data_IF_456191241596
#
_entry.id   IF_456191241596
#
_cell.length_a   1.000
_cell.length_b   1.000
_cell.length_c   1.000
_cell.angle_alpha   90.00
_cell.angle_beta   90.00
_cell.angle_gamma   90.00
#
_symmetry.space_group_name_H-M   'P 1'
#
loop_
_entity.id
_entity.type
_entity.pdbx_description
1 polymer ?
#
# COMPACT_ATOMS: atom_id res chain seq x y z
N UNK A 1 0.45 23.85 13.21
CA UNK A 1 0.20 23.80 11.41
C UNK A 1 1.70 23.56 11.32
N UNK A 2 1.31 22.41 10.77
CA UNK A 2 2.50 21.87 9.90
C UNK A 2 3.09 21.69 8.27
N UNK A 3 4.02 21.61 8.02
CA UNK A 3 4.49 21.73 6.79
C UNK A 3 4.40 19.87 5.88
N UNK A 4 3.75 19.56 5.41
CA UNK A 4 3.64 18.46 4.75
C UNK A 4 4.27 17.82 3.48
N UNK A 5 5.20 17.34 3.23
CA UNK A 5 5.66 17.10 1.22
C UNK A 5 5.06 15.51 1.22
N UNK A 6 4.46 15.95 0.25
CA UNK A 6 3.97 14.89 -0.23
C UNK A 6 3.87 14.51 -1.94
N UNK A 7 4.72 13.05 -1.65
CA UNK A 7 4.97 12.03 -3.50
C UNK A 7 3.63 11.32 -3.47
N UNK A 8 3.10 11.06 -4.97
CA UNK A 8 2.25 10.07 -5.37
C UNK A 8 1.06 10.46 -5.38
N UNK A 9 0.63 11.82 -5.36
CA UNK A 9 -0.63 12.29 -4.69
C UNK A 9 -1.97 12.26 -5.74
N UNK A 10 -1.35 11.90 -7.27
CA UNK A 10 -1.99 11.24 -8.05
C UNK A 10 -2.81 9.93 -8.35
N UNK A 11 -2.17 9.38 -7.43
CA UNK A 11 -2.22 7.27 -7.31
C UNK A 11 -3.33 7.02 -6.76
N UNK A 12 -4.12 5.92 -6.53
CA UNK A 12 -5.19 5.81 -6.04
C UNK A 12 -4.98 6.15 -4.43
N UNK A 13 -4.01 5.81 -3.47
CA UNK A 13 -4.20 6.33 -2.54
C UNK A 13 -3.61 7.58 -1.91
N UNK A 14 -2.98 8.01 -2.82
CA UNK A 14 -2.84 9.53 -2.54
C UNK A 14 -3.64 10.37 -2.78
N UNK A 15 -4.72 10.07 -3.92
CA UNK A 15 -6.25 10.78 -3.67
C UNK A 15 -6.57 10.58 -2.39
N UNK A 16 -7.50 9.62 -1.81
CA UNK A 16 -7.62 9.58 -0.79
C UNK A 16 -7.06 10.03 0.17
N UNK A 17 -5.69 10.14 0.46
CA UNK A 17 -5.30 10.78 1.45
C UNK A 17 -4.76 11.93 1.57
N UNK A 18 -4.59 12.73 0.70
CA UNK A 18 -4.34 14.18 0.07
C UNK A 18 -5.78 14.51 0.37
N UNK A 19 -6.84 13.92 -0.45
CA UNK A 19 -7.89 14.84 -0.05
C UNK A 19 -8.50 14.58 1.54
N UNK A 20 -8.20 13.83 2.27
CA UNK A 20 -8.43 13.42 3.52
C UNK A 20 -8.00 14.90 4.05
N UNK A 21 -7.03 14.92 3.94
CA UNK A 21 -5.54 15.60 4.86
C UNK A 21 -6.08 17.64 4.45
N UNK A 22 -6.33 17.35 3.00
CA UNK A 22 -6.68 19.14 3.25
C UNK A 22 -8.47 19.29 3.57
N UNK A 23 -9.11 18.38 3.54
CA UNK A 23 -10.58 18.29 4.44
C UNK A 23 -10.59 18.65 6.08
N UNK A 24 -10.08 17.77 6.68
CA UNK A 24 -9.84 17.44 7.98
C UNK A 24 -8.60 18.36 8.48
N UNK A 25 -7.93 18.71 7.96
CA UNK A 25 -6.36 19.31 8.67
C UNK A 25 -6.37 20.73 8.29
N UNK A 26 -5.67 21.64 8.77
CA UNK A 26 -5.14 23.26 8.50
C UNK A 26 -3.79 23.00 8.43
N UNK A 27 -3.13 22.09 7.59
CA UNK A 27 -1.78 22.02 7.64
C UNK A 27 -1.20 22.32 6.05
N UNK A 28 -0.27 23.15 5.87
CA UNK A 28 0.47 23.32 4.64
C UNK A 28 0.92 21.68 4.05
N UNK A 29 -0.07 22.08 2.51
CA UNK A 29 0.60 20.60 2.14
C UNK A 29 1.39 20.59 0.46
N UNK A 30 2.41 20.47 0.06
CA UNK A 30 3.11 20.40 -0.90
C UNK A 30 3.04 19.06 -1.73
N UNK A 31 2.31 19.62 -2.75
CA UNK A 31 2.48 17.83 -3.61
C UNK A 31 3.01 18.12 -4.95
N UNK A 32 4.24 17.17 -4.58
CA UNK A 32 4.81 16.74 -6.07
C UNK A 32 4.20 16.30 -6.78
N UNK A 33 3.83 16.38 -8.02
CA UNK A 33 2.59 15.76 -8.88
C UNK A 33 3.92 16.08 -10.40
N UNK A 34 3.38 14.99 -11.34
CA UNK A 34 4.02 15.28 -12.49
C UNK A 34 3.10 16.10 -13.69
N UNK A 35 1.87 16.16 -13.51
CA UNK A 35 0.87 16.63 -14.26
C UNK A 35 -0.39 16.46 -13.20
N UNK A 36 -0.32 18.08 -12.64
CA UNK A 36 -1.70 18.70 -11.78
C UNK A 36 -3.26 18.32 -12.27
N UNK A 37 -3.40 17.83 -13.64
CA UNK A 37 -4.59 17.43 -14.25
C UNK A 37 -5.27 16.29 -14.01
N UNK A 38 -4.44 15.26 -13.48
CA UNK A 38 -4.40 14.00 -13.11
C UNK A 38 -5.15 14.04 -11.41
N UNK A 39 -5.30 15.53 -10.72
CA UNK A 39 -5.18 15.29 -9.56
C UNK A 39 -6.96 15.57 -10.05
N UNK A 40 -7.87 14.88 -8.82
CA UNK A 40 -9.89 14.72 -9.24
C UNK A 40 -9.67 15.34 -8.11
N UNK A 41 -9.36 15.91 -7.06
CA UNK A 41 -9.62 16.52 -5.97
C UNK A 41 -9.72 17.90 -6.27
N UNK A 42 -10.06 18.66 -5.31
CA UNK A 42 -9.80 20.44 -4.84
C UNK A 42 -9.17 20.61 -4.31
N UNK A 43 -7.65 21.24 -5.14
CA UNK A 43 -6.63 21.39 -4.52
C UNK A 43 -6.48 23.09 -3.98
N UNK A 44 -7.85 23.61 -4.58
CA UNK A 44 -7.81 25.13 -3.90
C UNK A 44 -9.02 25.17 -3.55
N UNK A 45 -9.23 24.14 -2.27
CA UNK A 45 -10.56 24.63 -1.75
C UNK A 45 -10.41 24.68 -0.24
N UNK A 46 -8.96 25.63 0.05
CA UNK A 46 -8.61 26.09 1.03
C UNK A 46 -7.13 27.10 0.39
N UNK A 47 -6.79 27.58 1.43
CA UNK A 47 -5.13 28.11 1.41
C UNK A 47 -4.04 27.34 2.03
N UNK A 48 -3.12 27.36 1.70
CA UNK A 48 -2.13 26.32 2.07
C UNK A 48 -1.78 24.90 1.17
N UNK A 49 -2.08 24.95 0.41
CA UNK A 49 -1.79 23.75 -1.10
C UNK A 49 -1.11 24.31 -1.98
N UNK A 50 0.05 23.31 -2.11
CA UNK A 50 1.41 23.94 -2.74
C UNK A 50 0.99 23.19 -3.98
N UNK A 51 1.05 23.09 -5.08
CA UNK A 51 1.24 22.31 -5.87
C UNK A 51 2.72 22.50 -6.96
N UNK A 52 3.35 21.60 -6.57
CA UNK A 52 4.85 21.37 -7.08
C UNK A 52 4.58 20.62 -8.80
N UNK A 53 4.91 21.38 -9.31
CA UNK A 53 5.05 20.35 -11.12
C UNK A 53 6.24 19.91 -11.20
N UNK A 54 6.73 18.73 -11.07
CA UNK A 54 7.95 18.22 -11.14
C UNK A 54 8.13 16.10 -10.70
N UNK A 55 8.76 15.73 -11.24
CA UNK A 55 8.52 13.98 -10.74
C UNK A 55 9.80 14.12 -9.51
N UNK A 56 10.27 12.47 -9.10
CA UNK A 56 10.93 11.88 -8.33
C UNK A 56 12.30 12.42 -8.91
N UNK A 57 13.13 12.36 -10.38
CA UNK A 57 14.12 12.35 -11.04
C UNK A 57 14.46 13.77 -10.61
N UNK A 58 13.71 14.81 -10.25
CA UNK A 58 14.37 16.48 -10.19
C UNK A 58 14.30 16.39 -8.75
N UNK A 59 14.17 15.48 -7.84
CA UNK A 59 13.74 16.29 -6.28
C UNK A 59 14.81 16.72 -5.95
N UNK A 60 15.89 17.11 -6.14
CA UNK A 60 17.01 17.72 -5.36
C UNK A 60 16.88 19.43 -6.30
N UNK A 61 16.04 19.51 -6.74
CA UNK A 61 15.62 20.62 -7.27
C UNK A 61 14.74 21.51 -6.01
N UNK A 62 14.44 21.06 -4.80
CA UNK A 62 13.38 20.90 -3.76
C UNK A 62 14.34 20.96 -2.69
N UNK A 63 15.49 20.99 -2.54
CA UNK A 63 16.40 20.66 -2.26
C UNK A 63 15.99 21.76 -0.34
N UNK A 64 16.17 22.97 -1.01
CA UNK A 64 15.56 24.19 -0.46
C UNK A 64 14.53 23.84 0.53
N UNK A 65 13.61 23.06 0.33
CA UNK A 65 11.98 22.84 0.72
C UNK A 65 12.30 22.14 1.73
N UNK A 66 12.73 21.17 1.26
CA UNK A 66 12.84 19.88 2.23
C UNK A 66 13.93 20.11 3.19
N UNK A 67 14.95 20.57 3.49
CA UNK A 67 16.30 21.00 4.52
C UNK A 67 15.38 22.47 5.01
N UNK A 68 15.04 23.00 4.82
CA UNK A 68 14.35 24.59 5.55
C UNK A 68 13.11 24.30 6.17
N UNK A 69 11.73 23.68 5.82
CA UNK A 69 10.64 23.60 6.13
C UNK A 69 9.57 22.52 6.21
N UNK A 70 10.35 21.59 5.71
CA UNK A 70 9.31 20.44 5.78
C UNK A 70 9.10 19.16 7.16
N UNK A 71 7.87 19.52 7.62
CA UNK A 71 7.91 18.31 8.93
C UNK A 71 7.34 17.10 9.11
N UNK A 72 6.85 16.95 7.65
CA UNK A 72 6.07 15.23 7.40
C UNK A 72 6.24 15.37 6.21
N UNK A 73 6.99 14.15 5.73
CA UNK A 73 7.06 13.65 4.01
C UNK A 73 6.43 12.52 4.07
N UNK A 74 5.59 12.35 3.06
CA UNK A 74 4.51 11.47 2.69
C UNK A 74 5.18 10.71 1.50
N UNK A 75 5.58 9.39 1.41
CA UNK A 75 6.49 8.79 0.56
C UNK A 75 5.39 8.36 -0.74
N UNK A 76 4.67 8.38 -0.92
CA UNK A 76 3.60 7.38 -1.78
C UNK A 76 4.06 6.80 -3.33
N UNK A 77 4.91 7.92 -3.97
CA UNK A 77 5.00 8.02 -5.17
C UNK A 77 5.81 6.86 -5.52
N UNK A 78 5.71 5.71 -6.58
CA UNK A 78 6.08 4.33 -7.12
C UNK A 78 5.99 4.52 -8.48
N UNK A 79 6.91 4.06 -9.37
CA UNK A 79 7.19 3.27 -10.79
C UNK A 79 6.91 1.90 -10.21
N UNK A 80 6.42 1.12 -11.70
CA UNK A 80 5.78 -0.39 -12.00
C UNK A 80 6.48 -0.25 -13.03
N UNK A 81 7.14 0.24 -14.42
CA UNK A 81 7.32 0.12 -15.32
C UNK A 81 8.67 -0.05 -15.76
N UNK A 82 9.44 -0.85 -16.45
CA UNK A 82 10.96 -0.58 -17.21
C UNK A 82 12.05 -0.42 -15.39
N UNK A 83 13.00 -1.71 -15.45
CA UNK A 83 13.73 -1.96 -14.55
C UNK A 83 14.69 -1.15 -14.34
N UNK A 84 15.18 -0.06 -15.29
CA UNK A 84 15.96 0.96 -14.76
C UNK A 84 14.86 2.18 -14.23
N UNK A 85 13.97 2.33 -14.63
CA UNK A 85 13.20 3.91 -14.25
C UNK A 85 12.39 2.86 -12.92
N UNK A 86 12.06 2.04 -12.42
CA UNK A 86 11.42 1.14 -11.33
C UNK A 86 12.28 1.39 -9.97
N UNK A 87 13.58 0.86 -10.43
CA UNK A 87 15.01 1.32 -9.41
C UNK A 87 15.34 2.18 -9.30
N UNK A 88 15.62 3.50 -10.10
CA UNK A 88 15.73 4.74 -9.68
C UNK A 88 14.63 5.94 -8.96
N UNK A 89 13.33 5.26 -9.63
CA UNK A 89 12.41 5.82 -8.47
C UNK A 89 12.52 5.87 -7.19
N UNK A 90 11.99 4.10 -7.22
CA UNK A 90 12.01 3.47 -5.86
C UNK A 90 12.91 3.03 -4.89
N UNK A 91 14.01 3.40 -5.46
CA UNK A 91 15.33 3.50 -4.19
C UNK A 91 16.31 4.67 -4.52
N UNK A 92 16.91 4.91 -5.42
CA UNK A 92 17.63 5.92 -6.16
C UNK A 92 16.90 7.38 -5.15
N UNK A 93 15.72 7.43 -5.83
CA UNK A 93 15.21 8.88 -5.67
C UNK A 93 14.47 9.24 -4.24
N UNK A 94 14.27 7.91 -4.33
CA UNK A 94 13.33 7.71 -2.52
C UNK A 94 14.13 8.05 -1.21
N UNK A 95 15.44 7.65 -1.68
CA UNK A 95 16.03 8.20 -0.87
C UNK A 95 16.99 9.02 -0.54
N UNK A 96 16.94 9.70 -2.05
CA UNK A 96 17.85 11.04 -2.10
C UNK A 96 16.80 11.81 -1.57
N UNK A 97 15.57 11.76 -1.55
CA UNK A 97 14.66 12.41 -0.69
C UNK A 97 14.73 12.10 0.82
N UNK A 98 14.78 11.08 1.09
CA UNK A 98 14.84 10.98 2.80
C UNK A 98 16.15 11.88 3.53
N UNK A 99 17.62 12.09 2.21
CA UNK A 99 18.69 12.14 2.75
C UNK A 99 18.41 13.95 2.37
N UNK A 100 17.82 14.30 1.88
CA UNK A 100 17.37 15.78 1.94
C UNK A 100 16.41 16.13 2.98
N UNK A 101 15.90 15.39 3.84
CA UNK A 101 14.80 15.79 5.21
C UNK A 101 15.98 16.42 5.83
N UNK A 102 15.78 17.51 7.02
CA UNK A 102 16.55 18.18 7.89
C UNK A 102 15.90 17.55 9.29
N UNK A 103 16.80 16.37 9.93
CA UNK A 103 16.51 15.50 11.21
C UNK A 103 16.14 16.69 12.04
N UNK A 104 16.97 17.50 12.10
CA UNK A 104 15.71 18.57 13.56
C UNK A 104 14.62 19.46 13.23
N UNK A 105 13.89 19.21 11.59
CA UNK A 105 12.83 19.78 11.63
C UNK A 105 11.95 18.94 11.22
N UNK A 106 12.24 17.89 10.30
CA UNK A 106 11.18 16.62 10.17
C UNK A 106 11.27 15.96 11.55
N UNK A 107 9.62 15.86 11.61
CA UNK A 107 9.57 15.12 12.97
C UNK A 107 9.04 13.67 12.14
N UNK A 108 8.26 13.74 11.01
CA UNK A 108 8.20 12.27 10.69
C UNK A 108 8.34 11.58 9.29
N UNK A 109 8.32 10.48 8.84
CA UNK A 109 9.13 10.27 7.36
C UNK A 109 7.76 9.15 7.24
N UNK A 110 6.79 9.46 6.63
CA UNK A 110 5.71 8.17 6.51
C UNK A 110 6.16 7.91 5.33
N UNK A 111 6.86 6.37 4.91
CA UNK A 111 7.22 5.92 3.42
C UNK A 111 6.16 4.17 3.33
N UNK A 112 5.73 4.80 2.01
CA UNK A 112 4.97 3.31 1.53
C UNK A 112 5.73 2.34 1.24
N UNK A 113 5.69 1.17 1.42
CA UNK A 113 5.89 0.27 1.28
C UNK A 113 5.09 -1.01 0.76
N UNK A 114 5.07 -2.25 0.78
CA UNK A 114 4.07 -3.11 0.74
C UNK A 114 3.83 -4.60 0.90
N UNK A 115 3.14 -4.77 1.90
CA UNK A 115 2.85 -6.34 2.65
C UNK A 115 3.74 -7.71 1.85
N UNK A 116 3.68 -7.51 1.08
CA UNK A 116 3.95 -8.48 -0.37
C UNK A 116 5.69 -8.81 0.08
N UNK A 117 6.52 -8.00 0.73
CA UNK A 117 7.92 -7.97 0.83
C UNK A 117 8.51 -8.51 2.48
N UNK A 118 7.08 -8.66 3.39
CA UNK A 118 7.00 -9.22 4.78
C UNK A 118 6.22 -10.71 4.65
N UNK A 119 6.98 -11.24 5.50
CA UNK A 119 6.57 -12.68 6.03
C UNK A 119 5.50 -12.81 6.60
N UNK A 120 5.13 -13.75 8.07
CA UNK A 120 3.98 -14.04 8.35
C UNK A 120 4.04 -13.19 9.61
N UNK A 121 5.97 -13.23 10.39
CA UNK A 121 6.09 -12.46 11.75
C UNK A 121 6.68 -11.04 11.25
N UNK A 122 5.90 -10.31 10.13
CA UNK A 122 6.36 -9.27 9.66
C UNK A 122 8.06 -9.14 9.33
N UNK A 123 8.53 -9.87 8.82
CA UNK A 123 9.99 -9.98 8.95
C UNK A 123 10.18 -10.13 7.12
N UNK A 124 11.41 -9.34 6.55
CA UNK A 124 11.58 -8.99 5.25
C UNK A 124 11.90 -10.78 4.83
N UNK A 125 10.86 -11.13 3.86
CA UNK A 125 10.57 -11.96 2.95
C UNK A 125 11.97 -12.42 1.90
N UNK A 126 12.84 -13.33 2.10
CA UNK A 126 13.67 -13.23 0.95
C UNK A 126 13.25 -13.80 -0.68
N UNK A 127 12.10 -14.50 -0.52
CA UNK A 127 11.84 -14.94 -1.70
C UNK A 127 11.45 -13.62 -2.67
N UNK A 128 10.84 -12.60 -1.96
CA UNK A 128 10.68 -11.44 -2.96
C UNK A 128 11.56 -10.11 -3.16
N UNK A 129 12.72 -10.66 -3.14
CA UNK A 129 14.05 -10.29 -3.38
C UNK A 129 14.35 -11.32 -5.04
N UNK A 130 14.19 -12.22 -4.86
CA UNK A 130 14.14 -12.60 -5.74
C UNK A 130 13.82 -13.41 -6.87
N UNK A 131 12.07 -13.30 -6.38
CA UNK A 131 11.34 -13.81 -7.38
C UNK A 131 10.57 -13.16 -7.85
N UNK A 132 9.75 -11.68 -6.82
CA UNK A 132 9.41 -10.42 -6.93
C UNK A 132 9.59 -10.04 -8.69
N UNK A 133 8.56 -9.52 -8.63
CA UNK A 133 9.03 -8.67 -10.76
C UNK A 133 9.61 -7.04 -9.90
N UNK A 134 10.14 -6.55 -10.72
CA UNK A 134 10.64 -4.96 -10.60
C UNK A 134 10.23 -4.21 -9.32
N UNK A 135 8.69 -4.08 -9.19
CA UNK A 135 8.17 -3.46 -8.08
C UNK A 135 8.72 -3.87 -6.44
N UNK A 136 7.85 -5.26 -6.38
CA UNK A 136 8.23 -6.10 -5.18
C UNK A 136 10.16 -5.95 -5.00
N UNK A 137 10.40 -6.38 -5.87
CA UNK A 137 12.13 -6.29 -5.90
C UNK A 137 12.52 -4.74 -5.22
N UNK A 138 12.29 -3.60 -5.80
CA UNK A 138 12.55 -2.17 -5.44
C UNK A 138 12.51 -2.02 -4.07
N UNK A 139 10.94 -2.49 -3.65
CA UNK A 139 10.45 -2.19 -2.57
C UNK A 139 11.14 -2.71 -1.17
N UNK A 140 11.74 -4.21 -1.68
CA UNK A 140 12.08 -4.98 -0.78
C UNK A 140 13.68 -4.19 -0.50
N UNK A 141 14.37 -3.70 -1.51
CA UNK A 141 15.88 -3.21 -1.63
C UNK A 141 15.83 -1.53 -1.26
N UNK A 142 14.93 -1.41 -1.18
CA UNK A 142 14.51 0.63 -0.61
C UNK A 142 14.60 0.27 0.98
N UNK A 143 13.34 -0.24 1.27
CA UNK A 143 13.26 -0.91 3.20
C UNK A 143 14.64 -1.28 3.45
N UNK A 144 15.14 -2.14 2.96
CA UNK A 144 16.25 -2.85 3.55
C UNK A 144 17.49 -1.82 3.98
N UNK A 145 17.61 -0.54 3.45
CA UNK A 145 18.61 0.76 3.74
C UNK A 145 17.82 2.14 4.65
N UNK A 146 16.80 1.71 5.06
CA UNK A 146 16.20 2.99 5.60
C UNK A 146 16.58 3.19 7.05
N UNK A 147 16.64 1.35 7.38
CA UNK A 147 17.67 2.19 8.94
C UNK A 147 18.93 2.83 8.59
N UNK A 148 19.53 2.33 7.54
CA UNK A 148 20.78 3.41 7.52
C UNK A 148 20.12 5.17 7.06
N UNK A 149 19.99 5.06 7.06
CA UNK A 149 19.59 6.68 6.79
C UNK A 149 19.88 7.66 8.24
N UNK A 150 20.36 8.46 8.23
CA UNK A 150 20.17 9.87 9.33
C UNK A 150 19.16 10.28 9.90
N UNK A 151 17.82 9.81 9.51
CA UNK A 151 16.38 10.47 10.41
C UNK A 151 15.77 8.94 10.16
N UNK A 152 16.20 7.74 10.12
CA UNK A 152 15.46 6.21 10.19
C UNK A 152 14.63 6.27 11.46
N UNK A 153 15.12 6.59 12.75
CA UNK A 153 14.10 7.15 13.83
C UNK A 153 12.96 7.64 13.71
N UNK A 154 12.89 8.05 12.91
CA UNK A 154 12.09 9.16 12.42
C UNK A 154 10.90 8.88 11.30
N UNK A 155 11.18 7.47 10.76
CA UNK A 155 10.89 6.83 9.57
C UNK A 155 9.99 5.61 10.43
N UNK A 156 8.52 5.83 9.61
CA UNK A 156 7.55 4.84 9.61
C UNK A 156 7.03 4.09 8.16
N UNK A 157 7.93 2.96 8.34
CA UNK A 157 6.92 1.97 7.08
C UNK A 157 5.64 1.65 6.84
N UNK A 158 4.84 1.87 6.47
CA UNK A 158 3.80 2.10 6.16
C UNK A 158 3.61 -0.19 4.88
N UNK A 159 2.73 -0.80 5.17
CA UNK A 159 2.94 -1.84 4.42
C UNK A 159 1.68 -2.40 3.77
N UNK A 160 0.93 -1.05 3.06
CA UNK A 160 -0.41 -1.92 2.36
C UNK A 160 -0.57 -3.17 2.37
N UNK A 161 -1.77 -3.77 2.64
CA UNK A 161 -1.70 -5.44 2.04
C UNK A 161 -2.73 -5.18 0.74
N UNK A 162 -3.59 -6.01 0.12
CA UNK A 162 -4.62 -6.11 -0.92
C UNK A 162 -5.25 -4.77 -0.79
N UNK A 163 -4.58 -3.49 -1.63
CA UNK A 163 -5.21 -2.43 -1.55
C UNK A 163 -6.63 -1.95 -2.40
N UNK A 164 -7.71 -1.77 -2.31
CA UNK A 164 -9.21 -1.70 -2.87
C UNK A 164 -9.19 -0.35 -2.86
N UNK A 165 -9.70 0.51 -4.36
CA UNK A 165 -9.93 1.52 -3.89
C UNK A 165 -10.28 2.33 -5.37
N UNK A 166 -10.90 3.40 -5.86
CA UNK A 166 -11.20 4.59 -6.91
C UNK A 166 -12.83 3.95 -7.57
N UNK A 167 -12.98 4.89 -7.98
CA UNK A 167 -14.19 5.55 -7.99
C UNK A 167 -13.88 5.75 -9.55
N UNK A 168 -15.33 6.59 -9.92
CA UNK A 168 -15.55 7.67 -11.06
C UNK A 168 -14.86 8.91 -10.95
N UNK A 169 -14.45 9.01 -9.60
CA UNK A 169 -13.68 10.61 -9.59
C UNK A 169 -12.15 10.55 -8.97
N UNK A 170 -11.65 9.40 -8.33
CA UNK A 170 -10.63 8.79 -7.96
C UNK A 170 -9.81 7.72 -8.98
N UNK A 171 -8.74 7.67 -8.92
CA UNK A 171 -8.00 6.49 -10.04
C UNK A 171 -8.43 5.30 -9.21
N UNK A 172 -8.77 4.18 -10.07
CA UNK A 172 -8.65 2.51 -9.55
C UNK A 172 -7.19 2.08 -9.02
N UNK A 173 -7.21 1.58 -8.19
CA UNK A 173 -6.43 0.59 -7.46
C UNK A 173 -6.04 -0.42 -8.56
N UNK A 174 -5.10 -1.22 -8.47
CA UNK A 174 -4.89 -2.26 -9.54
C UNK A 174 -5.44 -3.14 -9.11
N UNK A 175 -6.09 -3.44 -8.63
CA UNK A 175 -6.77 -4.74 -7.36
C UNK A 175 -8.48 -4.38 -8.38
N UNK A 176 -8.76 -3.40 -7.86
CA UNK A 176 -9.85 -2.37 -8.13
C UNK A 176 -10.44 -2.52 -9.32
N UNK A 177 -9.48 -1.92 -10.56
CA UNK A 177 -9.81 -2.20 -11.82
C UNK A 177 -9.32 -3.81 -12.35
N UNK A 178 -9.53 -4.86 -11.53
CA UNK A 178 -9.66 -6.51 -12.15
C UNK A 178 -10.76 -6.84 -11.44
N UNK A 179 -11.58 -6.24 -10.84
CA UNK A 179 -12.59 -6.85 -9.59
C UNK A 179 -13.37 -7.37 -10.36
N UNK A 180 -14.04 -6.49 -11.83
CA UNK A 180 -15.23 -6.82 -12.70
C UNK A 180 -14.83 -8.25 -13.34
N UNK A 181 -13.07 -8.38 -13.48
CA UNK A 181 -13.24 -9.67 -14.02
C UNK A 181 -13.39 -10.93 -13.31
N UNK A 182 -12.83 -10.57 -11.92
CA UNK A 182 -13.13 -12.12 -10.70
C UNK A 182 -15.13 -11.75 -10.89
N UNK A 183 -15.61 -10.96 -10.76
CA UNK A 183 -17.62 -10.87 -10.94
C UNK A 183 -17.90 -11.58 -12.09
N UNK A 184 -17.37 -11.72 -13.05
CA UNK A 184 -17.56 -12.33 -14.00
C UNK A 184 -17.29 -13.73 -14.53
N UNK A 185 -16.32 -14.12 -13.18
CA UNK A 185 -16.39 -15.44 -13.14
C UNK A 185 -16.41 -15.99 -12.08
N UNK A 186 -17.67 -15.58 -11.02
CA UNK A 186 -17.61 -16.02 -9.89
C UNK A 186 -18.81 -17.24 -10.40
N UNK A 187 -19.50 -17.46 -11.14
CA UNK A 187 -20.14 -18.55 -12.00
C UNK A 187 -19.65 -19.67 -11.58
N UNK A 188 -18.21 -19.67 -12.00
CA UNK A 188 -17.66 -20.67 -12.28
C UNK A 188 -16.64 -20.68 -10.93
N UNK A 189 -15.70 -19.87 -10.63
CA UNK A 189 -15.60 -19.78 -8.80
C UNK A 189 -15.38 -20.46 -8.15
N UNK A 190 -17.20 -20.16 -7.48
CA UNK A 190 -17.85 -20.75 -6.46
C UNK A 190 -17.73 -22.51 -6.28
N UNK A 191 -17.66 -23.56 -7.46
CA UNK A 191 -17.66 -24.57 -7.72
C UNK A 191 -15.98 -25.04 -6.82
N UNK A 192 -14.97 -24.18 -6.25
CA UNK A 192 -13.55 -24.34 -5.92
C UNK A 192 -13.46 -24.18 -4.87
N UNK A 193 -13.01 -24.77 -3.91
CA UNK A 193 -12.30 -24.55 -2.72
C UNK A 193 -10.80 -24.24 -2.17
N UNK A 194 -10.01 -22.91 -2.07
CA UNK A 194 -8.44 -22.58 -2.60
C UNK A 194 -8.35 -22.35 -0.93
N UNK A 195 -7.52 -23.24 -0.88
CA UNK A 195 -6.64 -22.84 0.80
C UNK A 195 -5.63 -21.62 0.20
N UNK A 196 -5.90 -20.68 1.20
CA UNK A 196 -5.15 -19.67 1.03
C UNK A 196 -5.85 -18.47 2.36
N UNK A 197 -5.32 -17.55 2.48
CA UNK A 197 -5.67 -16.31 3.35
C UNK A 197 -4.89 -15.08 3.18
N UNK A 198 -5.31 -13.87 3.22
CA UNK A 198 -5.13 -12.73 2.95
C UNK A 198 -5.75 -11.68 4.03
N UNK A 199 -5.09 -10.31 3.66
CA UNK A 199 -5.58 -9.50 3.97
C UNK A 199 -5.83 -8.13 3.24
N UNK A 200 -7.03 -7.64 3.41
CA UNK A 200 -7.42 -6.56 2.29
C UNK A 200 -7.46 -5.17 3.26
N UNK A 201 -7.36 -4.51 2.41
CA UNK A 201 -7.85 -2.67 2.89
C UNK A 201 -8.32 -1.45 1.95
N UNK A 202 -9.05 -0.81 2.02
CA UNK A 202 -9.57 0.06 0.96
C UNK A 202 -8.83 1.41 1.53
N UNK A 203 -8.31 2.42 0.46
CA UNK A 203 -7.88 3.22 0.25
C UNK A 203 -8.10 4.16 1.19
N UNK A 204 -9.15 4.32 1.23
CA UNK A 204 -10.22 5.28 2.56
C UNK A 204 -9.46 4.96 4.19
N UNK A 205 -9.01 3.87 4.36
CA UNK A 205 -9.27 2.99 5.56
C UNK A 205 -7.77 3.73 5.59
N UNK A 206 -6.74 3.45 4.40
CA UNK A 206 -5.13 3.88 4.42
C UNK A 206 -5.44 5.72 5.00
N UNK A 207 -6.40 6.39 4.53
CA UNK A 207 -5.82 7.58 4.45
C UNK A 207 -6.58 8.24 5.96
N UNK A 208 -7.36 7.63 6.51
CA UNK A 208 -7.75 7.45 7.58
C UNK A 208 -6.55 7.26 8.69
N UNK A 209 -5.78 5.97 8.73
CA UNK A 209 -4.60 5.70 9.55
C UNK A 209 -3.32 6.85 9.39
N UNK A 210 -3.53 7.40 7.63
CA UNK A 210 -2.28 8.67 7.52
C UNK A 210 -2.33 9.50 8.20
N UNK A 211 -3.51 10.18 8.18
CA UNK A 211 -4.39 11.52 8.45
C UNK A 211 -3.72 11.23 10.15
N UNK A 212 -4.60 10.18 10.89
CA UNK A 212 -3.91 9.71 12.22
C UNK A 212 -2.16 10.05 12.79
N UNK A 213 -1.46 9.51 11.66
CA UNK A 213 0.12 9.52 11.77
C UNK A 213 0.50 10.79 11.41
N UNK A 214 -0.58 11.66 10.80
CA UNK A 214 0.21 12.78 10.54
C UNK A 214 -0.01 13.94 11.81
N UNK A 215 -1.45 13.85 12.39
CA UNK A 215 -1.79 14.55 13.56
C UNK A 215 -0.29 13.79 14.79
N UNK A 216 -0.16 12.28 14.90
CA UNK A 216 0.68 12.18 16.13
C UNK A 216 1.80 11.50 15.53
N UNK A 217 2.65 12.48 15.13
CA UNK A 217 4.13 12.27 14.37
C UNK A 217 5.13 11.68 15.51
N UNK A 218 4.76 11.60 16.69
CA UNK A 218 5.00 10.91 17.99
C UNK A 218 4.59 9.53 18.30
N UNK A 219 3.57 9.09 17.25
CA UNK A 219 3.38 7.44 17.53
C UNK A 219 4.51 6.39 17.39
N UNK A 220 4.20 5.88 18.02
CA UNK A 220 5.42 4.43 17.46
C UNK A 220 4.68 3.36 17.71
N UNK A 221 4.47 1.91 16.91
CA UNK A 221 3.69 1.26 16.95
C UNK A 221 4.56 0.13 17.85
N UNK A 222 3.69 -0.56 18.45
CA UNK A 222 3.76 -1.62 19.55
C UNK A 222 4.77 -2.31 18.73
N UNK A 223 6.21 -2.59 19.30
CA UNK A 223 7.09 -3.42 18.76
C UNK A 223 7.12 -5.01 19.26
N UNK A 224 7.26 -5.94 18.05
CA UNK A 224 6.95 -7.43 18.60
C UNK A 224 7.69 -7.60 19.65
N UNK A 225 7.08 -8.53 20.16
CA UNK A 225 7.36 -9.28 21.40
C UNK A 225 8.75 -10.06 21.50
N UNK A 226 9.22 -10.60 20.23
CA UNK A 226 10.50 -11.56 19.85
C UNK A 226 11.46 -10.59 19.43
N UNK A 227 12.51 -10.60 20.08
CA UNK A 227 14.11 -10.21 19.37
C UNK A 227 14.26 -11.02 18.05
N UNK A 228 13.86 -10.84 16.93
CA UNK A 228 13.97 -11.50 15.65
C UNK A 228 14.95 -10.47 14.60
N UNK A 229 15.55 -10.97 13.89
CA UNK A 229 16.40 -10.46 12.85
C UNK A 229 16.27 -9.20 12.28
N UNK A 230 15.28 -8.07 12.81
CA UNK A 230 14.64 -6.95 11.72
C UNK A 230 16.39 -6.18 12.43
N UNK A 231 17.64 -6.49 12.54
CA UNK A 231 18.89 -5.96 13.34
C UNK A 231 19.52 -5.00 12.19
N UNK A 232 18.85 -4.87 10.68
CA UNK A 232 19.41 -3.93 9.95
C UNK A 232 18.64 -2.85 9.70
N UNK A 233 17.28 -2.80 10.38
CA UNK A 233 16.44 -1.85 10.21
C UNK A 233 15.84 -1.60 11.76
N UNK A 234 16.45 -2.04 12.76
CA UNK A 234 15.80 -1.59 14.31
C UNK A 234 15.99 -0.26 14.66
N UNK A 235 15.92 0.56 14.02
CA UNK A 235 15.33 2.26 14.03
C UNK A 235 14.39 2.71 13.48
N UNK A 236 13.71 1.79 12.07
CA UNK A 236 12.46 2.02 11.39
C UNK A 236 11.34 1.39 12.14
N UNK A 237 10.29 2.22 12.42
CA UNK A 237 9.17 1.70 12.69
C UNK A 237 8.41 1.18 11.46
N UNK A 238 7.75 0.27 11.92
CA UNK A 238 6.52 -0.65 10.63
C UNK A 238 5.61 -0.98 11.33
N UNK A 239 4.35 -0.81 10.08
CA UNK A 239 3.57 -0.60 10.39
C UNK A 239 2.50 -1.55 9.29
N UNK A 240 1.92 -2.38 9.59
CA UNK A 240 0.96 -3.14 8.34
C UNK A 240 -0.60 -3.23 7.91
N UNK A 241 -0.92 -2.64 7.07
CA UNK A 241 -2.22 -1.34 6.69
C UNK A 241 -3.22 -2.95 6.29
N UNK A 242 -4.36 -2.87 6.95
CA UNK A 242 -5.10 -4.20 6.73
C UNK A 242 -6.21 -4.90 7.59
N UNK A 243 -7.31 -5.06 7.11
CA UNK A 243 -8.12 -5.41 8.00
C UNK A 243 -7.76 -7.33 8.35
N UNK A 244 -8.81 -7.67 9.52
CA UNK A 244 -8.29 -9.27 9.44
C UNK A 244 -8.33 -9.96 8.51
N UNK A 245 -7.76 -11.23 8.83
CA UNK A 245 -7.15 -11.74 7.57
C UNK A 245 -8.11 -12.64 7.72
N UNK A 246 -8.53 -12.66 6.52
CA UNK A 246 -9.90 -13.75 5.24
C UNK A 246 -9.32 -14.48 4.55
N UNK A 247 -9.78 -16.04 4.76
CA UNK A 247 -9.96 -16.90 3.87
C UNK A 247 -10.24 -16.78 2.45
N UNK A 248 -9.56 -17.63 1.36
CA UNK A 248 -10.19 -17.14 0.33
C UNK A 248 -11.71 -17.83 -0.25
N UNK A 249 -12.02 -18.76 0.59
CA UNK A 249 -12.97 -19.70 0.16
C UNK A 249 -14.14 -18.84 1.04
N UNK A 250 -14.36 -17.87 2.66
CA UNK A 250 -15.09 -16.79 2.76
C UNK A 250 -15.07 -15.71 2.15
N UNK A 251 -14.62 -15.08 1.01
CA UNK A 251 -13.90 -13.87 0.19
C UNK A 251 -15.22 -14.57 -0.77
N UNK A 252 -14.50 -15.75 -1.14
CA UNK A 252 -15.84 -15.93 -2.41
C UNK A 252 -16.97 -16.31 -1.96
N UNK A 253 -17.07 -16.85 -0.39
CA UNK A 253 -18.30 -17.08 0.30
C UNK A 253 -19.45 -15.51 0.21
N UNK A 254 -18.89 -14.60 0.88
CA UNK A 254 -19.07 -13.18 0.55
C UNK A 254 -19.45 -12.54 -0.68
N UNK A 255 -18.78 -13.02 -2.18
CA UNK A 255 -18.92 -12.41 -3.04
C UNK A 255 -20.51 -13.19 -3.95
N UNK A 256 -20.27 -14.60 -2.96
CA UNK A 256 -21.69 -15.05 -3.65
C UNK A 256 -22.88 -14.80 -3.29
N UNK A 257 -22.96 -14.43 -1.65
CA UNK A 257 -23.92 -14.08 -1.36
C UNK A 257 -24.20 -12.52 -1.49
N UNK A 258 -23.54 -11.68 -2.11
CA UNK A 258 -23.81 -10.45 -2.48
C UNK A 258 -24.26 -10.38 -4.23
N UNK A 259 -23.47 -11.32 -4.85
CA UNK A 259 -24.14 -11.71 -5.92
C UNK A 259 -25.70 -12.64 -6.17
N UNK A 260 -25.99 -13.04 -5.40
CA UNK A 260 -26.97 -13.95 -4.87
C UNK A 260 -27.24 -15.19 -6.03
N UNK A 261 -25.73 -16.02 -5.79
CA UNK A 261 -25.35 -16.88 -6.14
C UNK A 261 -24.96 -18.39 -5.01
N UNK A 262 -26.09 -18.99 -5.10
CA UNK A 262 -25.72 -20.08 -4.17
C UNK A 262 -24.76 -21.33 -3.98
N UNK A 263 -24.05 -21.43 -3.45
CA UNK A 263 -22.91 -22.07 -3.10
C UNK A 263 -23.44 -23.57 -2.65
N UNK A 264 -23.58 -24.89 -3.59
CA UNK A 264 -23.61 -26.37 -2.97
C UNK A 264 -22.72 -27.40 -2.58
N UNK A 265 -21.92 -27.28 -3.62
CA UNK A 265 -20.68 -28.03 -3.90
C UNK A 265 -19.58 -27.43 -3.83
N UNK A 266 -18.28 -27.71 -2.98
CA UNK A 266 -17.03 -27.40 -3.25
C UNK A 266 -15.95 -28.24 -4.01
N UNK A 267 -15.49 -28.27 -4.93
CA UNK A 267 -14.40 -29.33 -5.06
C UNK A 267 -12.68 -28.62 -4.88
N UNK A 268 -11.92 -29.55 -3.61
CA UNK A 268 -10.60 -28.65 -3.60
C UNK A 268 -9.24 -28.45 -4.51
N UNK A 269 -9.06 -27.50 -5.13
CA UNK A 269 -8.37 -26.78 -6.07
C UNK A 269 -6.61 -27.22 -5.72
N UNK A 270 -6.31 -28.58 -5.36
CA UNK A 270 -4.78 -28.98 -5.45
C UNK A 270 -3.84 -27.81 -6.11
N UNK A 271 -2.98 -27.71 -6.10
CA UNK A 271 -2.02 -27.63 -6.53
C UNK A 271 -1.54 -28.11 -8.14
N UNK A 272 -1.14 -29.16 -7.90
CA UNK A 272 -1.17 -30.27 -9.32
C UNK A 272 -2.30 -30.09 -10.32
N UNK A 273 -4.05 -30.08 -10.02
CA UNK A 273 -5.22 -29.25 -11.02
C UNK A 273 -4.77 -28.66 -11.05
N UNK A 274 -4.70 -27.08 -10.58
CA UNK A 274 -4.26 -25.82 -10.72
C UNK A 274 -3.38 -25.75 -11.81
N UNK A 275 -2.04 -26.25 -11.89
CA UNK A 275 -1.01 -26.85 -12.59
C UNK A 275 -0.96 -26.84 -13.91
N UNK A 276 -2.52 -28.16 -13.77
CA UNK A 276 -3.06 -28.94 -15.21
C UNK A 276 -4.00 -27.51 -16.50
N UNK A 277 -4.68 -26.80 -15.35
CA UNK A 277 -5.06 -25.84 -15.95
C UNK A 277 -4.67 -24.45 -16.57
N UNK A 278 -3.81 -23.50 -15.53
CA UNK A 278 -2.24 -23.56 -15.98
C UNK A 278 -1.83 -23.62 -17.22
N UNK A 279 -1.76 -24.69 -17.55
CA UNK A 279 -1.22 -25.45 -18.60
C UNK A 279 -2.32 -25.31 -20.06
N UNK A 280 -3.19 -26.01 -19.57
CA UNK A 280 -4.33 -25.66 -20.29
C UNK A 280 -5.05 -24.76 -20.83
N UNK A 281 -5.19 -23.46 -20.07
CA UNK A 281 -5.40 -22.16 -20.51
C UNK A 281 -4.11 -21.41 -20.94
N UNK A 282 -3.18 -21.91 -21.31
CA UNK A 282 -1.89 -21.32 -21.38
C UNK A 282 -1.88 -19.79 -20.64
N UNK A 283 -1.89 -20.06 -19.56
CA UNK A 283 -2.06 -18.69 -18.58
C UNK A 283 -0.28 -18.58 -18.73
N UNK A 284 0.23 -17.15 -18.47
CA UNK A 284 1.52 -16.62 -18.34
C UNK A 284 2.01 -16.37 -16.77
N UNK A 285 2.56 -17.36 -16.16
CA UNK A 285 3.06 -17.14 -14.62
C UNK A 285 4.26 -16.78 -14.68
N UNK A 286 4.84 -15.35 -13.80
CA UNK A 286 6.19 -14.88 -13.66
C UNK A 286 6.81 -15.98 -12.41
N UNK A 287 7.98 -15.71 -12.16
CA UNK A 287 8.50 -16.22 -10.63
C UNK A 287 7.68 -15.63 -9.30
N UNK A 288 7.34 -14.55 -9.37
CA UNK A 288 6.54 -14.32 -8.49
C UNK A 288 4.97 -14.81 -7.93
N UNK A 289 4.56 -14.42 -9.48
CA UNK A 289 2.86 -15.40 -9.49
C UNK A 289 3.23 -17.14 -9.12
N UNK A 290 4.29 -17.65 -9.19
CA UNK A 290 4.13 -19.13 -8.81
C UNK A 290 4.80 -19.31 -7.71
N UNK A 291 5.66 -18.50 -7.21
CA UNK A 291 6.11 -18.44 -5.75
C UNK A 291 4.25 -18.08 -4.74
N UNK A 292 3.84 -17.24 -5.11
CA UNK A 292 2.47 -17.12 -4.55
C UNK A 292 1.83 -18.03 -4.58
N UNK A 293 1.63 -18.91 -5.89
CA UNK A 293 0.47 -20.28 -5.70
C UNK A 293 0.93 -21.21 -4.65
N UNK A 294 2.35 -21.10 -4.40
CA UNK A 294 2.99 -22.38 -3.00
C UNK A 294 2.63 -21.70 -1.97
N UNK A 295 3.31 -20.48 -1.87
CA UNK A 295 3.02 -19.53 -0.57
C UNK A 295 1.60 -19.58 0.08
N UNK A 296 0.50 -19.44 -0.87
CA UNK A 296 -0.72 -18.83 -0.32
C UNK A 296 -1.36 -17.90 0.50
N UNK A 297 -0.79 -18.23 1.74
CA UNK A 297 -1.23 -17.70 2.62
C UNK A 297 -0.26 -16.34 3.04
N UNK A 298 -1.08 -14.79 2.21
CA UNK A 298 -0.42 -13.69 2.48
C UNK A 298 -0.97 -13.19 3.82
N UNK A 299 -0.73 -13.41 5.06
CA UNK A 299 -1.03 -13.27 6.33
C UNK A 299 0.07 -12.82 7.12
N UNK A 300 -0.30 -11.39 8.00
CA UNK A 300 0.83 -10.72 8.84
C UNK A 300 0.36 -10.92 10.39
N UNK A 301 1.47 -10.53 11.60
CA UNK A 301 0.79 -10.25 12.89
C UNK A 301 0.07 -8.51 12.83
N UNK A 302 -0.89 -8.36 13.84
CA UNK A 302 -1.18 -7.03 14.30
C UNK A 302 -1.54 -6.57 13.38
N UNK A 303 -2.11 -6.12 12.02
CA UNK A 303 -2.40 -5.31 11.14
C UNK A 303 -3.49 -4.23 11.79
N UNK A 304 -3.23 -3.20 11.03
CA UNK A 304 -3.64 -2.15 11.68
C UNK A 304 -4.84 -1.25 10.65
N UNK A 305 -6.12 -1.29 11.37
CA UNK A 305 -6.66 -0.22 10.22
C UNK A 305 -7.22 1.28 10.89
N UNK A 306 -8.41 2.24 11.15
CA UNK A 306 -8.84 3.03 11.24
C UNK A 306 -9.24 2.63 12.66
N UNK A 307 -9.84 1.45 12.57
CA UNK A 307 -10.20 1.11 14.21
C UNK A 307 -9.07 0.77 15.54
N UNK A 308 -7.97 0.49 15.16
CA UNK A 308 -7.03 0.05 15.68
C UNK A 308 -6.69 1.59 16.14
N UNK A 309 -7.38 2.92 16.01
CA UNK A 309 -6.57 4.16 16.78
C UNK A 309 -8.35 4.83 17.01
N UNK A 310 -9.18 3.90 17.44
CA UNK A 310 -10.40 4.84 18.02
C UNK A 310 -11.05 5.52 16.88
N UNK A 311 -10.83 4.87 15.39
CA UNK A 311 -11.83 5.37 14.31
C UNK A 311 -12.50 4.37 13.68
N UNK A 312 -13.82 4.97 12.90
CA UNK A 312 -14.81 3.92 12.07
C UNK A 312 -13.86 3.74 11.31
N UNK A 313 -13.91 2.29 10.72
CA UNK A 313 -13.36 1.48 9.49
C UNK A 313 -14.58 1.74 8.52
N UNK A 314 -14.37 2.15 6.67
CA UNK A 314 -14.64 2.79 5.97
C UNK A 314 -15.16 1.34 5.24
N UNK A 315 -14.18 0.77 5.39
CA UNK A 315 -14.76 -1.06 4.67
C UNK A 315 -13.74 -2.13 5.46
N UNK A 316 -14.62 -3.06 5.62
CA UNK A 316 -14.54 -4.10 6.77
C UNK A 316 -14.39 -5.84 6.18
N UNK A 317 -15.43 -5.96 5.17
CA UNK A 317 -15.62 -6.78 4.77
C UNK A 317 -15.96 -6.68 3.17
N UNK A 318 -15.85 -7.97 2.38
CA UNK A 318 -15.90 -8.17 1.03
C UNK A 318 -17.29 -7.47 0.70
N UNK A 319 -18.67 -7.77 1.26
CA UNK A 319 -19.95 -7.31 1.31
C UNK A 319 -19.69 -5.87 0.86
N UNK A 320 -19.20 -5.34 1.77
CA UNK A 320 -18.91 -3.94 1.88
C UNK A 320 -17.72 -3.19 1.09
N UNK A 321 -17.29 -3.85 0.66
CA UNK A 321 -16.56 -3.76 -0.76
C UNK A 321 -16.94 -3.90 -2.01
N UNK A 322 -17.76 -4.41 -2.15
CA UNK A 322 -18.95 -4.72 -3.44
C UNK A 322 -19.64 -3.34 -3.42
N UNK A 323 -20.29 -2.74 -1.95
CA UNK A 323 -21.25 -1.97 -2.31
C UNK A 323 -20.21 -0.32 -2.73
N UNK A 324 -19.40 -0.46 -1.94
CA UNK A 324 -18.80 0.75 -2.11
C UNK A 324 -18.00 0.76 -3.63
N UNK A 325 -17.78 0.03 -4.13
CA UNK A 325 -17.03 -0.48 -5.73
C UNK A 325 -18.08 0.20 -6.55
N UNK A 326 -19.11 -0.12 -6.37
CA UNK A 326 -20.38 0.02 -7.20
C UNK A 326 -21.04 -1.07 -8.59
N UNK A 327 -20.88 -1.76 -7.85
CA UNK A 327 -20.54 -3.24 -9.03
C UNK A 327 -22.12 -4.10 -8.42
#
# INVERSE_FOLDING_TARGET
>A
MKRIFITGASGCIGHYMTEALIYNTNHELYLLVRNPDKLQFDYQARAGIHILQGDMSGIEEYSDLLLKDINIAILAATAWGGRGETYDINVVKTLSLINLLNPKICQRVIYFSTASILDHNNQLLLPASQFGHDYIRTKYQCFSQLGKQAIADKIIAVFPTLVFGGDRQKPYSHLSAGITDVTKWIGLIRWFSLDGSFHFIHAQDIAGVISYLVEHPEYVPPQPETESDLASNSEVDCLVLGNPAITVDRAIAELCQYFNRPIYLRFPLYTWLANILIKIFRIQMDSWSRFSLDYRHFTYTNPVTPASFGMTNYCSTVEELMKVSGL
#
